data_IF_863436009571
#
_entry.id   IF_863436009571
#
_cell.length_a   1.000
_cell.length_b   1.000
_cell.length_c   1.000
_cell.angle_alpha   90.00
_cell.angle_beta   90.00
_cell.angle_gamma   90.00
#
_symmetry.space_group_name_H-M   'P 1'
#
loop_
_entity.id
_entity.type
_entity.pdbx_description
1 polymer ?
#
# COMPACT_ATOMS: atom_id res chain seq x y z
N UNK A 1 2.60 -6.48 22.26
CA UNK A 1 1.77 -7.48 21.06
C UNK A 1 2.25 -6.79 19.45
N UNK A 2 2.21 -7.53 19.11
CA UNK A 2 2.91 -7.45 17.27
C UNK A 2 1.26 -7.48 16.63
N UNK A 3 0.81 -7.03 15.96
CA UNK A 3 -0.55 -7.45 15.05
C UNK A 3 -0.15 -7.28 13.39
N UNK A 4 -0.61 -8.13 13.01
CA UNK A 4 -0.42 -8.20 11.35
C UNK A 4 -1.33 -8.25 10.16
N UNK A 5 -1.35 -7.09 9.28
CA UNK A 5 -1.96 -7.11 8.24
C UNK A 5 -1.46 -7.50 7.17
N UNK A 6 -2.63 -8.29 7.40
CA UNK A 6 -2.79 -9.12 5.25
C UNK A 6 -3.10 -8.18 4.45
N UNK A 7 -2.14 -8.01 3.28
CA UNK A 7 -2.47 -6.72 2.11
C UNK A 7 -2.33 -8.05 0.86
N UNK A 8 -2.42 -7.41 0.21
CA UNK A 8 -1.90 -8.48 -1.31
C UNK A 8 -0.91 -7.37 -1.94
N UNK A 9 -0.93 -6.22 -1.61
CA UNK A 9 0.32 -5.52 -1.90
C UNK A 9 0.93 -4.23 -0.91
N UNK A 10 2.50 -4.73 -0.35
CA UNK A 10 2.51 -3.27 0.78
C UNK A 10 4.03 -2.40 0.04
N UNK A 11 3.67 -1.29 -0.32
CA UNK A 11 3.98 -0.01 -0.32
C UNK A 11 5.09 0.79 0.57
N UNK A 12 6.21 0.75 0.75
CA UNK A 12 7.02 1.52 1.32
C UNK A 12 7.31 2.53 0.78
N UNK A 13 6.93 3.73 1.48
CA UNK A 13 7.42 5.22 0.82
C UNK A 13 6.11 5.56 -0.20
N UNK A 14 5.07 7.25 0.63
CA UNK A 14 4.60 7.98 0.11
C UNK A 14 4.84 9.16 -1.28
N UNK A 15 5.88 8.43 -1.82
CA UNK A 15 6.01 9.69 -3.10
C UNK A 15 5.43 9.65 -4.18
N UNK A 16 5.94 10.52 -5.20
CA UNK A 16 5.01 10.51 -6.19
C UNK A 16 4.54 9.05 -6.74
N UNK A 17 5.66 8.21 -6.90
CA UNK A 17 5.56 6.63 -7.18
C UNK A 17 4.54 6.06 -6.60
N UNK A 18 5.36 6.05 -5.14
CA UNK A 18 4.28 5.17 -3.91
C UNK A 18 3.10 5.65 -3.89
N UNK A 19 2.25 6.71 -4.28
CA UNK A 19 0.66 7.22 -3.92
C UNK A 19 0.19 6.89 -5.63
N UNK A 20 1.12 6.85 -7.01
CA UNK A 20 0.83 6.85 -7.69
C UNK A 20 0.03 4.86 -7.90
N UNK A 21 1.13 3.95 -7.41
CA UNK A 21 0.85 2.68 -7.47
C UNK A 21 0.04 2.21 -6.59
N UNK A 22 -0.24 2.92 -5.56
CA UNK A 22 -1.00 2.79 -4.54
C UNK A 22 -2.72 3.29 -5.25
N UNK A 23 -2.94 3.69 -5.58
CA UNK A 23 -4.10 4.35 -6.19
C UNK A 23 -4.47 3.02 -7.53
N UNK A 24 -3.42 2.93 -8.10
CA UNK A 24 -3.75 1.88 -9.09
C UNK A 24 -4.10 0.67 -8.72
N UNK A 25 -3.74 0.56 -7.56
CA UNK A 25 -3.54 -1.12 -6.88
C UNK A 25 -4.76 -0.97 -6.79
N UNK A 26 -4.52 -0.18 -5.71
CA UNK A 26 -6.49 0.04 -5.16
C UNK A 26 -7.46 -0.22 -6.13
N UNK A 27 -7.49 0.48 -7.28
CA UNK A 27 -8.14 0.89 -8.30
C UNK A 27 -8.37 -0.70 -9.00
N UNK A 28 -8.00 -1.90 -9.17
CA UNK A 28 -7.44 -3.15 -9.49
C UNK A 28 -8.41 -3.61 -8.71
N UNK A 29 -8.78 -3.31 -7.50
CA UNK A 29 -9.51 -3.93 -6.23
C UNK A 29 -8.33 -4.74 -5.53
N UNK A 30 -6.94 -4.57 -5.34
CA UNK A 30 -6.24 -5.08 -4.61
C UNK A 30 -6.74 -4.49 -3.13
N UNK A 31 -6.14 -5.32 -2.45
CA UNK A 31 -5.53 -4.59 -0.96
C UNK A 31 -4.56 -4.31 -0.51
N UNK A 32 -4.46 -2.69 -0.40
CA UNK A 32 -3.37 -2.50 -0.28
C UNK A 32 -2.70 -1.96 1.10
N UNK A 33 -1.69 -1.93 0.92
CA UNK A 33 -1.00 -1.21 2.26
C UNK A 33 0.23 -0.20 1.61
N UNK A 34 0.08 0.72 2.56
CA UNK A 34 0.85 1.80 2.06
C UNK A 34 1.71 2.40 3.84
N UNK A 35 3.27 2.82 3.54
CA UNK A 35 3.50 2.80 4.60
C UNK A 35 4.41 4.06 4.75
N UNK A 36 4.73 5.03 5.21
CA UNK A 36 5.07 6.19 5.29
C UNK A 36 5.99 6.50 6.96
N UNK A 37 6.97 7.21 7.25
CA UNK A 37 7.35 7.70 8.14
C UNK A 37 6.39 8.80 8.70
#
# INVERSE_FOLDING_TARGET
MTEQIKADICIIGAGAGGLSVAAGAAQMGAKVVLIEK
#
